data_IF_326508825580
#
_entry.id   IF_326508825580
#
_cell.length_a   1.000
_cell.length_b   1.000
_cell.length_c   1.000
_cell.angle_alpha   90.00
_cell.angle_beta   90.00
_cell.angle_gamma   90.00
#
_symmetry.space_group_name_H-M   'P 1'
#
loop_
_entity.id
_entity.type
_entity.pdbx_description
1 polymer ?
#
# COMPACT_ATOMS: atom_id res chain seq x y z
N UNK A 1 -2.10 -31.35 13.94
CA UNK A 1 -3.16 -30.55 13.81
C UNK A 1 -2.15 -28.98 14.37
N UNK A 2 -1.86 -28.28 14.09
CA UNK A 2 -1.47 -27.18 14.10
C UNK A 2 -2.02 -26.05 15.35
N UNK A 3 -1.42 -26.27 16.15
CA UNK A 3 -2.29 -25.34 17.41
C UNK A 3 -2.13 -24.21 17.21
N UNK A 4 -3.35 -23.49 16.84
CA UNK A 4 -4.01 -22.20 16.33
C UNK A 4 -3.35 -20.77 17.75
N UNK A 5 -2.42 -20.53 17.51
CA UNK A 5 -1.70 -19.45 18.65
C UNK A 5 -2.95 -18.46 18.73
N UNK A 6 -3.46 -18.29 19.80
CA UNK A 6 -4.61 -17.29 20.13
C UNK A 6 -4.55 -16.62 21.17
N UNK A 7 -5.00 -15.13 21.28
CA UNK A 7 -4.44 -14.33 22.40
C UNK A 7 -6.06 -15.16 23.60
N UNK A 8 -5.71 -14.37 24.58
CA UNK A 8 -6.68 -14.53 25.75
C UNK A 8 -8.47 -15.02 25.69
N UNK A 9 -8.66 -13.74 24.72
CA UNK A 9 -9.77 -13.72 24.02
C UNK A 9 -10.32 -14.86 23.01
N UNK A 10 -9.47 -15.68 22.47
CA UNK A 10 -9.49 -16.52 21.67
C UNK A 10 -9.18 -16.07 20.24
N UNK A 11 -8.87 -14.89 19.91
CA UNK A 11 -8.70 -14.61 18.52
C UNK A 11 -7.63 -15.09 18.28
N UNK A 12 -7.12 -15.89 16.78
CA UNK A 12 -6.53 -16.14 16.18
C UNK A 12 -5.10 -14.66 16.71
N UNK A 13 -3.67 -15.18 17.31
CA UNK A 13 -3.04 -14.41 17.20
C UNK A 13 -2.13 -15.15 15.98
N UNK A 14 -2.15 -14.40 14.86
CA UNK A 14 -1.18 -14.37 13.40
C UNK A 14 0.19 -13.85 13.94
N UNK A 15 0.88 -14.75 14.51
CA UNK A 15 2.13 -14.45 15.23
C UNK A 15 3.50 -14.55 14.75
N UNK A 16 2.87 -15.47 12.49
CA UNK A 16 3.64 -15.85 11.87
C UNK A 16 4.59 -14.43 11.47
N UNK A 17 6.08 -14.47 11.00
CA UNK A 17 6.95 -13.54 10.67
C UNK A 17 6.26 -13.11 9.20
N UNK A 18 6.54 -12.03 9.06
CA UNK A 18 6.09 -11.67 7.36
C UNK A 18 7.54 -10.98 7.00
N UNK A 19 7.52 -10.87 5.55
CA UNK A 19 8.75 -10.31 4.85
C UNK A 19 8.34 -9.05 4.36
N UNK A 20 9.02 -8.13 3.59
CA UNK A 20 8.94 -6.68 3.52
C UNK A 20 7.49 -6.85 2.89
N UNK A 21 6.74 -7.80 2.17
CA UNK A 21 5.81 -7.42 0.96
C UNK A 21 4.71 -8.03 2.13
N UNK A 22 4.85 -8.72 3.29
CA UNK A 22 4.05 -9.32 4.11
C UNK A 22 3.23 -10.47 3.81
N UNK A 23 4.36 -11.41 3.06
CA UNK A 23 4.16 -12.60 3.38
C UNK A 23 4.08 -13.41 4.58
N UNK A 24 3.34 -14.61 4.78
CA UNK A 24 4.19 -14.95 5.70
C UNK A 24 5.65 -15.80 5.65
N UNK A 25 6.22 -15.77 6.79
CA UNK A 25 7.62 -16.68 6.66
C UNK A 25 6.89 -17.77 8.02
N UNK A 26 8.41 -19.16 7.40
CA UNK A 26 7.94 -20.13 8.80
C UNK A 26 8.39 -19.27 10.31
N UNK A 27 7.93 -20.02 10.99
CA UNK A 27 7.74 -19.66 12.43
C UNK A 27 9.10 -19.37 13.34
N UNK A 28 9.97 -19.92 12.86
CA UNK A 28 11.58 -19.94 13.24
C UNK A 28 12.19 -18.40 12.38
N UNK A 29 11.47 -18.30 10.84
CA UNK A 29 12.83 -17.17 10.60
C UNK A 29 12.14 -15.86 11.35
N UNK A 30 13.53 -14.83 10.94
CA UNK A 30 13.43 -13.43 11.16
C UNK A 30 12.43 -12.74 10.41
N UNK A 31 11.55 -11.99 10.12
CA UNK A 31 10.73 -10.98 9.65
C UNK A 31 10.52 -9.65 10.01
N UNK A 32 9.85 -8.51 9.09
CA UNK A 32 10.13 -7.34 9.37
C UNK A 32 8.71 -7.05 10.89
N UNK A 33 8.90 -6.44 11.56
CA UNK A 33 7.93 -5.60 12.04
C UNK A 33 7.21 -5.43 11.45
N UNK A 34 5.62 -5.76 12.04
CA UNK A 34 4.16 -5.11 11.15
C UNK A 34 3.51 -4.23 11.82
N UNK A 35 2.69 -3.71 10.98
CA UNK A 35 1.99 -2.14 11.56
C UNK A 35 1.14 -2.76 12.43
N UNK A 36 0.80 -2.23 13.28
CA UNK A 36 0.05 -2.44 14.58
C UNK A 36 -1.34 -1.82 13.63
N UNK A 37 -2.50 -3.06 14.22
CA UNK A 37 -3.65 -3.37 13.38
C UNK A 37 -4.49 -1.82 13.70
N UNK A 38 -4.15 -1.37 15.01
CA UNK A 38 -4.83 -0.02 15.62
C UNK A 38 -4.43 1.21 15.21
N UNK A 39 -2.94 1.16 14.49
CA UNK A 39 -2.31 2.75 13.86
C UNK A 39 -2.96 3.74 13.25
N UNK A 40 -3.58 4.50 13.47
CA UNK A 40 -4.19 5.52 12.86
C UNK A 40 -3.41 6.70 12.92
N UNK A 41 -2.74 7.28 11.63
CA UNK A 41 -1.60 8.66 11.80
C UNK A 41 -2.75 9.81 11.45
N UNK A 42 -2.34 10.64 11.87
CA UNK A 42 -2.95 12.07 10.88
C UNK A 42 -2.60 12.25 9.63
N UNK A 43 -3.15 12.90 8.50
CA UNK A 43 -2.65 12.92 7.38
C UNK A 43 -1.30 13.45 6.83
N UNK A 44 -0.34 14.21 7.83
CA UNK A 44 0.34 14.29 7.53
C UNK A 44 2.01 13.16 7.70
N UNK A 45 1.42 12.76 9.01
CA UNK A 45 2.65 11.47 9.14
C UNK A 45 2.37 10.68 8.45
N UNK A 46 0.76 10.06 8.17
CA UNK A 46 0.55 8.51 7.05
C UNK A 46 1.60 8.54 6.08
N UNK A 47 1.13 10.12 5.35
CA UNK A 47 2.10 10.22 3.57
C UNK A 47 3.47 10.13 4.06
N UNK A 48 3.86 10.69 4.84
CA UNK A 48 5.32 10.36 5.18
C UNK A 48 5.79 9.50 5.67
N UNK A 49 5.58 9.01 6.58
CA UNK A 49 5.59 6.88 6.49
C UNK A 49 5.14 6.00 5.93
N UNK A 50 4.22 6.22 4.86
CA UNK A 50 3.97 5.54 3.06
C UNK A 50 4.77 6.04 2.55
N UNK A 51 5.82 7.08 2.35
CA UNK A 51 6.78 7.56 1.51
C UNK A 51 7.72 6.36 1.71
N UNK A 52 8.43 6.76 3.24
CA UNK A 52 9.32 6.06 3.61
C UNK A 52 8.96 4.91 3.42
N UNK A 53 8.31 4.19 4.08
CA UNK A 53 8.09 2.35 3.58
C UNK A 53 7.77 2.47 1.99
N UNK A 54 7.45 3.02 0.82
CA UNK A 54 7.61 2.58 -0.50
C UNK A 54 8.69 2.99 -0.85
N UNK A 55 9.95 4.28 -0.22
CA UNK A 55 11.20 4.83 -0.31
C UNK A 55 12.62 2.66 -0.14
N UNK A 56 11.66 2.19 0.95
CA UNK A 56 12.25 0.97 1.17
C UNK A 56 11.76 -0.03 1.01
N UNK A 57 11.15 -0.19 -0.28
CA UNK A 57 9.83 -1.33 -1.00
C UNK A 57 9.49 -2.35 -0.17
N UNK A 58 8.83 -1.91 1.15
CA UNK A 58 7.79 -2.09 1.68
C UNK A 58 6.22 -1.45 1.23
N UNK A 59 6.00 -1.73 0.01
CA UNK A 59 4.35 -1.27 -0.46
C UNK A 59 3.56 -2.12 0.89
N UNK A 60 3.31 -3.09 1.22
CA UNK A 60 2.30 -3.48 1.53
C UNK A 60 2.05 -2.83 3.03
N UNK A 61 3.05 -2.46 3.68
CA UNK A 61 3.40 -1.30 4.99
C UNK A 61 2.90 -0.47 4.96
N UNK A 62 3.16 0.33 3.74
CA UNK A 62 3.08 1.86 3.35
C UNK A 62 1.10 1.58 2.86
N UNK A 63 0.65 0.58 2.16
CA UNK A 63 -1.32 0.41 2.10
C UNK A 63 -1.63 0.26 3.73
N UNK A 64 -0.48 -0.53 4.75
CA UNK A 64 -1.17 -0.59 5.90
C UNK A 64 -1.66 0.84 6.86
N UNK A 65 -0.59 1.51 6.66
CA UNK A 65 -0.45 2.90 7.36
C UNK A 65 -1.55 3.67 6.24
N UNK A 66 -1.71 3.74 5.02
CA UNK A 66 -2.58 4.72 4.38
C UNK A 66 -4.28 3.95 4.59
N UNK A 67 -4.10 2.77 4.85
CA UNK A 67 -5.55 2.44 4.99
C UNK A 67 -6.12 2.87 6.68
N UNK A 68 -5.33 2.40 7.24
CA UNK A 68 -5.11 2.97 8.88
C UNK A 68 -5.83 4.55 8.69
N UNK A 69 -5.12 4.85 7.89
CA UNK A 69 -5.80 7.01 7.79
C UNK A 69 -6.72 7.08 7.29
N UNK A 70 -7.20 5.84 6.18
CA UNK A 70 -8.89 6.09 5.80
C UNK A 70 -9.73 5.02 6.82
N UNK A 71 -9.43 4.80 7.41
CA UNK A 71 -10.77 4.45 8.26
C UNK A 71 -11.01 5.67 9.52
N UNK A 72 -10.04 6.78 9.58
CA UNK A 72 -10.90 8.12 10.54
C UNK A 72 -10.73 9.18 9.83
N UNK A 73 -10.56 8.99 8.36
CA UNK A 73 -10.75 10.39 7.21
C UNK A 73 -12.04 10.79 7.23
N UNK A 74 -12.11 12.41 7.24
CA UNK A 74 -13.49 12.76 6.62
C UNK A 74 -13.92 11.78 5.49
N UNK A 75 -15.52 12.05 5.31
CA UNK A 75 -16.40 11.55 4.31
C UNK A 75 -15.55 11.62 2.79
N UNK A 76 -15.83 12.95 2.62
CA UNK A 76 -14.96 13.84 1.29
C UNK A 76 -13.97 13.35 0.85
N UNK A 77 -12.95 12.55 1.87
CA UNK A 77 -11.22 12.23 1.35
C UNK A 77 -11.74 10.48 1.80
N UNK A 78 -12.08 10.06 1.97
CA UNK A 78 -12.71 8.19 1.98
C UNK A 78 -11.85 8.15 0.69
N UNK A 79 -12.57 8.90 -0.20
CA UNK A 79 -12.09 7.83 -1.29
C UNK A 79 -10.28 8.34 -2.02
N UNK A 80 -9.71 8.96 -1.62
CA UNK A 80 -8.50 9.65 -1.85
C UNK A 80 -7.41 8.63 -1.17
N UNK A 81 -8.03 8.52 0.38
CA UNK A 81 -7.33 7.65 1.00
C UNK A 81 -7.51 6.01 0.65
N UNK A 82 -8.71 5.68 0.45
CA UNK A 82 -8.79 4.29 -0.68
C UNK A 82 -7.81 4.11 -1.83
N UNK A 83 -7.79 5.30 -2.32
CA UNK A 83 -7.21 5.42 -3.56
C UNK A 83 -5.57 4.79 -3.33
N UNK A 84 -4.90 6.07 -2.83
CA UNK A 84 -3.56 5.65 -1.97
C UNK A 84 -3.19 4.58 -1.95
N UNK A 85 -4.27 4.16 -0.78
CA UNK A 85 -3.95 2.16 -0.06
C UNK A 85 -3.99 1.67 -1.07
N UNK A 86 -4.81 1.34 -2.20
CA UNK A 86 -5.20 0.73 -3.34
C UNK A 86 -3.62 0.67 -4.77
N UNK A 87 -2.92 2.28 -4.69
CA UNK A 87 -2.28 1.90 -5.20
C UNK A 87 -0.73 1.42 -4.59
N UNK A 88 -0.58 1.52 -3.21
CA UNK A 88 0.36 0.87 -2.85
C UNK A 88 0.29 -0.53 -2.33
N UNK A 89 -0.76 -1.16 -2.47
CA UNK A 89 -1.51 -2.72 -2.81
C UNK A 89 -1.31 -3.38 -4.10
N UNK A 90 -1.30 -2.59 -5.15
CA UNK A 90 -1.00 -2.57 -6.29
C UNK A 90 0.26 -3.26 -6.33
N UNK A 91 1.05 -2.01 -6.28
CA UNK A 91 2.81 -2.10 -6.13
C UNK A 91 2.85 -3.70 -5.40
N UNK A 92 2.43 -3.62 -4.17
CA UNK A 92 2.30 -5.02 -3.48
C UNK A 92 2.23 -6.42 -4.53
N UNK A 93 1.18 -6.58 -4.95
CA UNK A 93 0.67 -7.78 -5.79
C UNK A 93 2.21 -7.50 -7.15
N UNK A 94 2.14 -6.73 -7.59
CA UNK A 94 3.26 -6.36 -8.66
C UNK A 94 4.68 -7.16 -8.49
N UNK A 95 5.06 -6.99 -7.04
CA UNK A 95 6.57 -7.10 -6.93
C UNK A 95 6.17 -8.37 -6.28
N UNK A 96 5.27 -9.03 -5.93
CA UNK A 96 4.64 -10.86 -5.54
C UNK A 96 4.49 -11.73 -7.11
N UNK A 97 4.65 -10.76 -8.01
CA UNK A 97 4.56 -11.59 -9.52
C UNK A 97 2.85 -11.34 -9.65
N UNK A 98 2.09 -11.19 -9.07
CA UNK A 98 0.62 -10.91 -9.48
C UNK A 98 0.10 -9.94 -10.79
N UNK A 99 0.48 -9.97 -12.07
CA UNK A 99 0.32 -9.04 -12.78
C UNK A 99 -1.24 -8.43 -12.84
N UNK A 100 -2.04 -9.25 -13.16
CA UNK A 100 -3.49 -9.41 -13.26
C UNK A 100 -3.88 -8.18 -11.73
N UNK A 101 -3.75 -8.66 -10.66
CA UNK A 101 -3.91 -8.12 -9.38
C UNK A 101 -3.27 -6.92 -8.99
N UNK A 102 -2.56 -6.73 -9.06
CA UNK A 102 -1.24 -5.51 -9.76
C UNK A 102 -2.55 -4.58 -10.74
N UNK A 103 -2.78 -4.85 -11.66
CA UNK A 103 -3.39 -3.74 -12.57
C UNK A 103 -4.57 -3.65 -12.26
N UNK A 104 -5.31 -4.93 -11.58
CA UNK A 104 -6.36 -4.26 -11.18
C UNK A 104 -6.67 -3.30 -10.18
N UNK A 105 -5.90 -3.14 -9.18
CA UNK A 105 -5.90 -2.49 -7.86
C UNK A 105 -4.97 -1.10 -8.18
N UNK A 106 -4.46 -1.01 -9.38
CA UNK A 106 -3.51 0.52 -9.91
C UNK A 106 -4.55 1.01 -10.64
N UNK A 107 -5.27 0.90 -11.40
CA UNK A 107 -6.50 0.91 -11.71
C UNK A 107 -7.60 1.77 -10.97
N UNK A 108 -7.99 0.45 -10.01
CA UNK A 108 -9.38 1.10 -9.15
C UNK A 108 -8.22 2.25 -8.78
N UNK A 109 -7.34 2.25 -8.16
CA UNK A 109 -6.58 3.60 -7.38
C UNK A 109 -6.33 4.62 -7.87
N UNK A 110 -5.72 4.59 -9.25
CA UNK A 110 -5.98 5.83 -9.87
C UNK A 110 -7.05 6.63 -10.34
N UNK A 111 -8.58 5.58 -10.49
CA UNK A 111 -9.80 6.00 -10.86
C UNK A 111 -10.27 7.00 -9.84
N UNK A 112 -9.83 6.31 -8.14
CA UNK A 112 -10.15 7.39 -7.44
C UNK A 112 -9.30 8.56 -7.11
N UNK A 113 -8.13 8.54 -6.96
CA UNK A 113 -7.09 9.59 -6.95
C UNK A 113 -7.37 11.18 -8.42
N UNK A 114 -7.99 10.78 -9.12
CA UNK A 114 -8.22 11.95 -10.49
C UNK A 114 -9.38 12.66 -10.28
N UNK A 115 -9.96 12.31 -9.14
CA UNK A 115 -11.12 13.31 -8.77
C UNK A 115 -10.41 14.64 -7.84
N UNK A 116 -8.88 14.27 -7.10
CA UNK A 116 -8.46 15.23 -6.80
C UNK A 116 -7.53 16.49 -7.39
N UNK A 117 -6.88 15.67 -8.40
CA UNK A 117 -5.78 16.46 -9.49
C UNK A 117 -6.03 17.91 -9.31
N UNK A 118 -7.62 18.81 -9.37
CA UNK A 118 -7.21 20.07 -9.59
C UNK A 118 -6.97 20.20 -8.41
N UNK A 119 -7.78 19.90 -6.79
CA UNK A 119 -7.75 20.65 -5.71
C UNK A 119 -6.91 19.46 -4.89
N UNK A 120 -5.40 19.20 -4.79
CA UNK A 120 -5.15 18.40 -4.10
C UNK A 120 -4.83 18.63 -2.57
N UNK A 121 -6.05 17.40 -1.56
CA UNK A 121 -4.79 18.06 -0.11
C UNK A 121 -4.12 17.28 0.15
N UNK A 122 -3.63 18.10 1.52
CA UNK A 122 -2.25 16.98 2.23
C UNK A 122 -1.00 17.71 1.44
N UNK A 123 -0.85 18.35 0.19
CA UNK A 123 0.09 18.71 -0.62
C UNK A 123 0.60 17.17 -1.60
N UNK A 124 -0.27 16.31 -1.70
CA UNK A 124 -0.12 15.00 -2.65
C UNK A 124 0.25 15.52 -3.71
N UNK A 125 0.73 15.06 -4.42
CA UNK A 125 1.48 14.83 -6.05
C UNK A 125 0.44 14.15 -7.06
N UNK A 126 -0.96 14.27 -7.00
CA UNK A 126 -2.31 13.80 -7.72
C UNK A 126 -1.56 13.24 -9.10
N UNK A 127 -1.28 14.27 -9.88
CA UNK A 127 -0.87 14.32 -11.17
C UNK A 127 0.35 13.36 -11.37
N UNK A 128 1.66 13.51 -10.61
CA UNK A 128 2.51 12.45 -10.13
C UNK A 128 2.11 11.00 -10.55
N UNK A 129 0.95 10.94 -9.04
CA UNK A 129 0.77 9.47 -8.88
C UNK A 129 0.15 9.12 -9.99
N UNK A 130 -0.86 9.51 -10.78
CA UNK A 130 -1.63 9.39 -12.21
C UNK A 130 -0.63 8.91 -13.08
N UNK A 131 0.18 9.60 -13.50
CA UNK A 131 0.73 9.42 -14.19
C UNK A 131 1.99 8.27 -14.28
N UNK A 132 2.50 8.46 -13.00
CA UNK A 132 2.97 7.33 -12.33
C UNK A 132 1.90 5.64 -12.35
N UNK A 133 1.19 5.72 -12.19
CA UNK A 133 0.04 4.79 -12.21
C UNK A 133 -0.42 4.58 -13.24
N UNK A 134 -0.13 4.94 -14.67
CA UNK A 134 -0.45 4.48 -15.70
C UNK A 134 0.20 4.15 -16.58
N UNK A 135 1.87 4.74 -16.12
CA UNK A 135 3.03 4.40 -17.14
C UNK A 135 3.37 2.81 -16.64
N UNK A 136 2.99 2.28 -15.22
CA UNK A 136 3.08 1.26 -14.31
C UNK A 136 1.72 0.36 -15.15
N UNK A 137 0.89 0.66 -15.58
CA UNK A 137 -0.37 -0.13 -15.75
C UNK A 137 0.35 -0.65 -17.44
N UNK A 138 0.82 0.33 -18.07
CA UNK A 138 1.32 -0.16 -19.45
C UNK A 138 2.15 -0.71 -19.50
N UNK A 139 3.42 -0.58 -18.70
CA UNK A 139 4.43 -1.38 -18.96
C UNK A 139 4.19 -2.79 -17.87
N UNK A 140 3.21 -3.30 -17.42
CA UNK A 140 2.47 -4.56 -16.88
C UNK A 140 2.16 -5.33 -18.36
N UNK A 141 1.44 -5.07 -18.99
CA UNK A 141 1.02 -5.11 -20.11
C UNK A 141 1.54 -5.83 -21.38
N UNK A 142 2.86 -5.16 -21.18
CA UNK A 142 4.12 -4.42 -22.83
C UNK A 142 5.40 -5.81 -22.30
N UNK A 143 5.66 -5.88 -21.07
CA UNK A 143 7.11 -6.41 -20.55
C UNK A 143 6.66 -7.69 -19.77
N UNK A 144 7.74 -8.29 -20.11
CA UNK A 144 8.10 -9.65 -19.63
C UNK A 144 9.48 -10.30 -20.02
N UNK A 145 10.38 -9.93 -18.31
CA UNK A 145 10.16 -9.52 -17.08
C UNK A 145 10.21 -8.43 -17.23
N UNK A 146 9.33 -7.96 -16.12
CA UNK A 146 9.12 -6.60 -16.15
C UNK A 146 10.40 -5.62 -15.34
N UNK A 147 10.70 -4.46 -16.11
CA UNK A 147 12.06 -3.47 -15.28
C UNK A 147 11.66 -3.45 -13.75
N UNK A 148 12.84 -3.34 -13.17
CA UNK A 148 12.45 -2.31 -11.69
C UNK A 148 11.64 -1.28 -11.73
N UNK A 149 10.77 -2.12 -10.53
CA UNK A 149 9.08 -1.36 -10.27
C UNK A 149 9.55 0.05 -10.06
N UNK A 150 9.25 1.36 -10.32
CA UNK A 150 9.34 2.76 -9.92
C UNK A 150 8.42 2.99 -8.78
N UNK A 151 9.46 3.45 -7.64
CA UNK A 151 8.60 3.74 -6.66
C UNK A 151 7.71 5.40 -6.69
N UNK A 152 6.74 5.35 -6.42
CA UNK A 152 6.14 6.68 -6.32
C UNK A 152 6.40 8.02 -5.18
N UNK A 153 6.07 8.87 -5.98
CA UNK A 153 6.18 10.11 -4.82
C UNK A 153 4.88 10.70 -4.73
N UNK A 154 4.62 10.97 -3.11
CA UNK A 154 3.21 10.60 -2.54
C UNK A 154 3.36 12.72 -2.21
N UNK A 155 4.12 13.37 -2.66
CA UNK A 155 4.57 14.40 -2.58
C UNK A 155 5.45 15.18 -3.18
N UNK A 156 4.47 16.50 -3.77
CA UNK A 156 5.41 17.38 -4.79
C UNK A 156 6.90 17.44 -3.71
N UNK A 157 8.16 17.95 -4.31
CA UNK A 157 9.75 18.41 -3.52
C UNK A 157 9.19 19.25 -3.13
#
# INVERSE_FOLDING_TARGET
MADRDRDGAGKPLNARPRDELGRPLPHDAEGVPRVPDDVRLPPDEAITEAQRLLDHGMPFHAHEILEGTWKIAPEDERELWQGLAQLAVGLTHLMRGNKTGARSLLRQGHDRIRHYEVEAPHGLDISGLMTWSEHLTDEIDRVDPLPATPVPRLRIP
#
